data_IF_438843549525
#
_entry.id   IF_438843549525
#
_cell.length_a   1.000
_cell.length_b   1.000
_cell.length_c   1.000
_cell.angle_alpha   90.00
_cell.angle_beta   90.00
_cell.angle_gamma   90.00
#
_symmetry.space_group_name_H-M   'P 1'
#
loop_
_entity.id
_entity.type
_entity.pdbx_description
1 polymer ?
#
# COMPACT_ATOMS: atom_id res chain seq x y z
N UNK A 1 -0.66 -9.84 13.60
CA UNK A 1 0.74 -8.92 12.35
C UNK A 1 1.48 -10.12 11.76
N UNK A 2 1.22 -9.48 10.88
CA UNK A 2 2.02 -10.53 9.46
C UNK A 2 2.78 -9.66 8.79
N UNK A 3 4.22 -10.10 9.11
CA UNK A 3 5.73 -10.16 8.80
C UNK A 3 5.74 -10.78 7.48
N UNK A 4 6.45 -10.23 6.37
CA UNK A 4 6.96 -11.00 4.83
C UNK A 4 7.62 -9.99 4.24
N UNK A 5 8.39 -10.60 3.03
CA UNK A 5 9.38 -10.40 2.45
C UNK A 5 9.35 -10.46 1.23
N UNK A 6 9.12 -9.69 0.14
CA UNK A 6 8.68 -9.02 -1.36
C UNK A 6 9.72 -9.53 -2.17
N UNK A 7 10.11 -10.44 -3.37
CA UNK A 7 10.81 -9.96 -4.04
C UNK A 7 10.25 -9.64 -5.34
N UNK A 8 11.14 -9.27 -6.72
CA UNK A 8 10.61 -8.91 -7.43
C UNK A 8 11.37 -9.53 -8.65
N UNK A 9 11.20 -9.42 -10.06
CA UNK A 9 9.84 -8.50 -10.56
C UNK A 9 9.25 -8.93 -10.66
N UNK A 10 8.07 -7.46 -10.00
CA UNK A 10 6.57 -7.92 -10.14
C UNK A 10 6.29 -6.61 -10.31
N UNK A 11 5.76 -6.67 -11.61
CA UNK A 11 4.83 -5.31 -11.52
C UNK A 11 2.86 -5.56 -12.02
N UNK A 12 2.22 -4.86 -11.54
CA UNK A 12 0.96 -4.81 -11.57
C UNK A 12 0.01 -3.37 -11.65
N UNK A 13 -1.26 -3.94 -12.17
CA UNK A 13 -2.12 -2.89 -12.45
C UNK A 13 -3.29 -2.29 -11.42
N UNK A 14 -3.68 -3.82 -10.39
CA UNK A 14 -4.24 -3.52 -9.32
C UNK A 14 -3.76 -2.77 -8.73
N UNK A 15 -4.72 -2.25 -7.70
CA UNK A 15 -4.56 -0.78 -6.40
C UNK A 15 -5.47 -2.07 -5.66
N UNK A 16 -4.67 -1.83 -4.27
CA UNK A 16 -5.22 -2.54 -2.84
C UNK A 16 -5.08 -1.54 -2.01
N UNK A 17 -6.34 -1.72 -1.32
CA UNK A 17 -6.94 -0.41 -0.42
C UNK A 17 -7.49 -1.61 1.04
N UNK A 18 -6.89 -1.25 1.86
CA UNK A 18 -6.87 -1.99 3.28
C UNK A 18 -7.45 -1.18 4.39
N UNK A 19 -8.28 -1.28 5.10
CA UNK A 19 -7.98 -0.33 6.27
C UNK A 19 -6.89 -0.09 7.37
N UNK A 20 -6.06 -0.94 7.51
CA UNK A 20 -4.80 -1.28 8.13
C UNK A 20 -4.12 0.15 7.57
N UNK A 21 -2.79 -0.11 8.42
CA UNK A 21 -1.48 0.62 7.97
C UNK A 21 -0.55 -0.77 7.61
N UNK A 22 -0.04 -0.14 6.61
CA UNK A 22 1.02 -1.08 5.51
C UNK A 22 2.56 -0.16 5.69
N UNK A 23 3.15 -0.94 6.50
CA UNK A 23 4.54 -0.56 6.71
C UNK A 23 5.64 -1.64 5.54
N UNK A 24 6.44 -0.60 5.12
CA UNK A 24 7.49 -0.79 3.73
C UNK A 24 9.22 -0.24 4.43
N UNK A 25 9.78 -1.59 4.14
CA UNK A 25 11.20 -1.49 3.93
C UNK A 25 11.97 -1.96 2.81
N UNK A 26 12.92 -1.28 2.13
CA UNK A 26 13.56 -1.50 1.32
C UNK A 26 14.95 -2.35 1.95
N UNK A 27 15.20 -3.88 1.64
CA UNK A 27 16.93 -3.97 2.05
C UNK A 27 17.42 -4.10 1.08
N UNK A 28 17.17 -4.69 -0.17
CA UNK A 28 17.93 -4.19 -1.60
C UNK A 28 17.43 -3.79 -2.58
N UNK A 29 17.52 -3.36 -3.20
CA UNK A 29 17.11 -2.49 -4.50
C UNK A 29 15.98 -1.44 -4.16
N UNK A 30 15.71 -0.97 -5.04
CA UNK A 30 14.40 -0.19 -4.83
C UNK A 30 13.23 -0.22 -5.33
N UNK A 31 11.70 0.49 -4.73
CA UNK A 31 10.67 0.17 -5.52
C UNK A 31 9.79 1.12 -5.56
N UNK A 32 8.61 1.14 -6.61
CA UNK A 32 8.02 2.57 -6.80
C UNK A 32 6.44 1.82 -6.17
N UNK A 33 5.84 2.85 -5.17
CA UNK A 33 4.65 2.44 -4.89
C UNK A 33 3.55 3.50 -5.26
N UNK A 34 3.19 2.95 -6.21
CA UNK A 34 2.17 3.64 -6.96
C UNK A 34 0.64 4.09 -5.96
N UNK A 35 0.39 4.93 -5.71
CA UNK A 35 -0.80 5.12 -4.90
C UNK A 35 -1.92 6.62 -5.06
N UNK A 36 -2.82 6.57 -4.42
CA UNK A 36 -3.69 7.53 -4.37
C UNK A 36 -3.68 8.93 -3.68
N UNK A 37 -2.64 9.78 -3.54
CA UNK A 37 -2.91 10.68 -2.61
C UNK A 37 -3.79 11.85 -2.77
N UNK A 38 -4.69 11.95 -1.71
CA UNK A 38 -5.47 13.02 -2.04
C UNK A 38 -6.60 12.68 -3.18
N UNK A 39 -6.39 11.89 -3.82
CA UNK A 39 -7.65 10.84 -4.73
C UNK A 39 -6.40 10.78 -6.12
N UNK A 40 -5.06 11.64 -6.30
CA UNK A 40 -4.47 11.76 -7.21
C UNK A 40 -3.42 10.77 -7.17
N UNK A 41 -3.22 10.22 -8.51
CA UNK A 41 -2.33 9.10 -8.52
C UNK A 41 -0.47 10.01 -8.66
N UNK A 42 -0.28 9.33 -7.84
CA UNK A 42 1.66 9.48 -7.20
C UNK A 42 2.36 8.33 -7.15
N UNK A 43 3.11 8.51 -7.96
CA UNK A 43 4.28 7.42 -7.56
C UNK A 43 5.21 7.59 -6.49
N UNK A 44 5.45 6.77 -5.19
CA UNK A 44 6.48 6.90 -4.13
C UNK A 44 7.76 6.04 -4.44
N UNK A 45 8.41 6.51 -4.80
CA UNK A 45 10.17 6.11 -4.97
C UNK A 45 10.25 5.37 -3.43
N UNK A 46 10.79 4.05 -3.00
CA UNK A 46 11.10 3.48 -1.38
C UNK A 46 12.59 3.13 -2.08
N UNK A 47 13.76 3.79 -2.00
CA UNK A 47 15.27 3.43 -2.13
C UNK A 47 15.85 2.28 -1.39
N UNK A 48 16.50 1.49 -1.66
CA UNK A 48 17.52 0.83 -0.72
C UNK A 48 17.97 1.34 0.61
N UNK A 49 17.22 0.80 1.96
CA UNK A 49 17.68 1.72 3.27
C UNK A 49 16.46 2.70 4.00
N UNK A 50 15.30 3.04 3.05
CA UNK A 50 14.44 3.38 3.30
C UNK A 50 13.08 2.84 3.96
N UNK A 51 12.85 3.62 4.95
CA UNK A 51 11.16 3.27 5.52
C UNK A 51 10.02 4.29 4.57
N UNK A 52 9.06 3.77 4.64
CA UNK A 52 7.90 4.30 3.86
C UNK A 52 6.22 3.48 5.50
N UNK A 53 5.68 4.36 5.60
CA UNK A 53 4.57 4.14 6.52
C UNK A 53 3.19 4.17 5.32
N UNK A 54 2.52 3.27 4.72
CA UNK A 54 1.41 4.06 4.39
C UNK A 54 0.24 4.17 5.18
N UNK A 55 -0.67 5.03 5.66
CA UNK A 55 -2.15 5.10 6.08
C UNK A 55 -3.08 4.34 5.69
N UNK A 56 -3.79 3.77 6.52
CA UNK A 56 -5.22 2.48 5.92
C UNK A 56 -6.22 3.97 4.71
N UNK A 57 -6.30 3.09 4.17
CA UNK A 57 -7.12 2.98 3.23
C UNK A 57 -7.13 3.62 1.99
N UNK A 58 -5.86 3.82 1.43
CA UNK A 58 -5.31 4.41 0.29
C UNK A 58 -5.05 3.54 -0.46
N UNK A 59 -5.54 3.76 -1.68
CA UNK A 59 -5.54 2.98 -2.57
C UNK A 59 -3.77 2.97 -3.09
N UNK A 60 -3.10 1.45 -3.61
CA UNK A 60 -2.01 1.62 -3.83
C UNK A 60 -1.29 0.34 -4.13
N UNK A 61 -0.44 0.57 -5.54
CA UNK A 61 0.05 -0.57 -6.33
C UNK A 61 1.77 -0.40 -6.29
N UNK A 62 2.03 -1.42 -5.38
CA UNK A 62 3.25 -1.80 -5.25
C UNK A 62 4.21 -2.43 -7.13
N UNK A 63 5.42 -2.00 -6.93
CA UNK A 63 5.95 -2.04 -8.59
C UNK A 63 7.50 -2.32 -7.88
N UNK A 64 8.08 -3.61 -8.72
CA UNK A 64 9.59 -3.92 -7.72
C UNK A 64 9.79 -4.19 -9.35
N UNK A 65 11.15 -3.81 -8.83
CA UNK A 65 12.15 -4.40 -10.12
C UNK A 65 13.11 -5.66 -9.76
N UNK A 66 13.63 -6.33 -10.62
CA UNK A 66 14.51 -7.29 -10.37
C UNK A 66 15.40 -7.13 -9.80
N UNK A 67 15.89 -8.53 -8.64
CA UNK A 67 16.68 -8.50 -7.65
C UNK A 67 16.62 -7.70 -6.69
N UNK A 68 15.58 -7.37 -6.10
CA UNK A 68 14.94 -6.16 -5.49
C UNK A 68 14.41 -7.02 -4.57
N UNK A 69 14.44 -6.77 -3.02
CA UNK A 69 13.64 -7.17 -1.53
C UNK A 69 13.47 -6.19 -0.48
N UNK A 70 11.75 -6.17 -0.34
CA UNK A 70 11.55 -5.53 0.71
C UNK A 70 10.83 -6.26 1.98
N UNK A 71 11.02 -5.84 2.94
CA UNK A 71 9.84 -5.91 4.05
C UNK A 71 8.29 -5.65 4.29
N UNK A 72 7.82 -5.82 4.15
CA UNK A 72 6.25 -5.73 4.65
C UNK A 72 5.86 -6.51 5.75
N UNK A 73 5.49 -5.08 6.75
CA UNK A 73 4.44 -5.16 7.83
C UNK A 73 2.80 -4.71 7.90
N UNK A 74 2.17 -5.62 8.10
CA UNK A 74 0.77 -5.37 8.22
C UNK A 74 0.41 -6.13 9.54
N UNK A 75 -1.03 -5.37 9.90
CA UNK A 75 -1.58 -6.15 10.97
C UNK A 75 -2.79 -6.80 10.26
N UNK A 76 -3.04 -7.92 11.05
CA UNK A 76 -4.70 -8.59 10.96
C UNK A 76 -5.60 -8.03 10.77
N UNK A 77 -6.55 -8.23 9.62
CA UNK A 77 -7.83 -7.83 9.48
C UNK A 77 -8.62 -8.24 10.69
N UNK A 78 -9.16 -7.62 11.02
CA UNK A 78 -10.67 -7.60 12.16
C UNK A 78 -11.40 -7.96 11.47
N UNK A 79 -12.42 -8.90 12.26
CA UNK A 79 -13.55 -9.87 11.30
C UNK A 79 -14.58 -9.28 10.44
N UNK A 80 -14.81 -7.67 11.00
CA UNK A 80 -15.69 -6.61 9.80
C UNK A 80 -14.80 -5.88 9.00
N UNK A 81 -13.77 -5.74 8.75
CA UNK A 81 -12.74 -5.00 7.99
C UNK A 81 -12.53 -6.00 6.94
N UNK A 82 -12.84 -5.12 5.31
CA UNK A 82 -12.60 -5.68 4.04
C UNK A 82 -11.80 -5.47 3.27
N UNK A 83 -10.86 -5.93 2.46
CA UNK A 83 -10.22 -5.34 1.72
C UNK A 83 -10.98 -5.16 0.31
N UNK A 84 -10.27 -4.49 -0.72
CA UNK A 84 -10.11 -3.80 -1.81
C UNK A 84 -9.54 -4.16 -2.91
N UNK A 85 -9.59 -4.62 -3.98
CA UNK A 85 -8.93 -4.91 -5.13
C UNK A 85 -9.23 -4.18 -6.10
N UNK A 86 -8.35 -3.08 -6.56
CA UNK A 86 -9.21 -2.45 -7.47
C UNK A 86 -8.32 -2.21 -8.79
N UNK A 87 -9.02 -1.91 -10.40
CA UNK A 87 -8.67 -1.47 -11.26
C UNK A 87 -8.88 -0.08 -11.83
N UNK A 88 -7.69 0.56 -12.44
CA UNK A 88 -8.32 1.88 -13.62
C UNK A 88 -7.91 1.58 -14.89
N UNK A 89 -8.85 2.74 -15.29
CA UNK A 89 -8.57 2.55 -17.09
C UNK A 89 -7.25 3.27 -17.54
N UNK A 90 -6.55 3.76 -16.33
CA UNK A 90 -5.26 4.22 -16.86
C UNK A 90 -4.21 4.90 -16.05
N UNK A 91 -2.94 5.19 -15.89
CA UNK A 91 -2.52 5.21 -15.26
C UNK A 91 -2.92 6.55 -14.40
N UNK A 92 -3.51 7.91 -14.44
CA UNK A 92 -3.98 8.68 -13.96
C UNK A 92 -4.72 8.37 -13.05
N UNK A 93 -5.29 7.22 -12.98
CA UNK A 93 -6.80 6.43 -12.24
C UNK A 93 -8.19 7.22 -12.23
N UNK A 94 -8.37 8.15 -13.68
CA UNK A 94 -9.47 9.02 -13.51
C UNK A 94 -10.66 8.35 -13.74
N UNK A 95 -10.51 6.64 -14.14
CA UNK A 95 -11.39 6.15 -13.59
C UNK A 95 -11.49 4.78 -13.01
N UNK A 96 -12.54 4.57 -12.07
CA UNK A 96 -12.26 2.82 -11.58
C UNK A 96 -12.78 1.94 -12.55
N UNK A 97 -12.42 0.78 -13.23
CA UNK A 97 -12.57 0.27 -14.16
C UNK A 97 -13.21 -1.06 -13.43
N UNK A 98 -12.96 -1.61 -11.88
CA UNK A 98 -13.49 -2.82 -11.95
C UNK A 98 -12.83 -2.96 -10.40
N UNK A 99 -13.47 -3.09 -9.48
CA UNK A 99 -13.46 -3.83 -7.93
C UNK A 99 -13.98 -4.88 -7.36
N UNK A 100 -13.51 -5.20 -6.41
CA UNK A 100 -14.07 -6.51 -5.53
C UNK A 100 -13.38 -6.61 -3.80
N UNK A 101 -14.27 -6.32 -3.24
CA UNK A 101 -14.37 -5.82 -2.01
C UNK A 101 -14.48 -7.77 -1.14
N UNK A 102 -13.96 -8.06 -0.28
CA UNK A 102 -13.40 -9.26 0.35
C UNK A 102 -13.05 -8.96 1.93
N UNK A 103 -13.19 -9.95 2.89
CA UNK A 103 -12.50 -10.51 4.05
C UNK A 103 -11.33 -11.16 3.84
N UNK A 104 -10.50 -10.41 3.80
CA UNK A 104 -8.99 -10.91 3.88
C UNK A 104 -8.54 -11.44 5.01
N UNK A 105 -8.52 -12.79 4.53
CA UNK A 105 -7.42 -13.59 5.56
C UNK A 105 -5.95 -13.93 5.66
N UNK A 106 -5.96 -14.39 4.01
CA UNK A 106 -4.60 -14.74 3.49
C UNK A 106 -4.48 -13.76 2.29
N UNK A 107 -3.55 -12.99 2.28
CA UNK A 107 -3.74 -11.80 1.21
C UNK A 107 -3.12 -12.66 -0.28
N UNK A 108 -2.32 -12.93 0.00
CA UNK A 108 -1.56 -13.76 -1.10
C UNK A 108 -2.60 -14.68 -1.78
N UNK A 109 -3.41 -15.70 -1.00
CA UNK A 109 -4.44 -17.04 -1.59
C UNK A 109 -5.78 -16.29 -2.03
N UNK A 110 -6.18 -14.70 -0.97
CA UNK A 110 -7.79 -14.46 -1.97
C UNK A 110 -7.77 -13.52 -2.72
N UNK A 111 -6.28 -12.75 -3.06
CA UNK A 111 -6.20 -11.92 -4.32
C UNK A 111 -6.44 -12.19 -5.43
N UNK A 112 -5.53 -13.59 -5.24
CA UNK A 112 -4.85 -14.29 -6.91
C UNK A 112 -6.61 -14.62 -7.96
N UNK A 113 -7.21 -15.54 -7.10
CA UNK A 113 -8.83 -15.72 -7.86
C UNK A 113 -9.32 -14.39 -8.28
N UNK A 114 -9.12 -13.29 -7.36
CA UNK A 114 -9.73 -11.45 -7.98
C UNK A 114 -8.95 -10.91 -9.32
N UNK A 115 -7.54 -11.62 -9.04
CA UNK A 115 -7.24 -11.05 -10.32
C UNK A 115 -7.41 -11.59 -11.54
N UNK A 116 -7.69 -13.33 -11.42
CA UNK A 116 -8.19 -14.24 -12.61
C UNK A 116 -9.22 -13.67 -13.03
N UNK A 117 -10.18 -13.27 -12.23
CA UNK A 117 -11.57 -12.86 -12.34
C UNK A 117 -11.24 -11.49 -13.24
N UNK A 118 -11.12 -10.57 -12.77
CA UNK A 118 -10.54 -9.43 -13.80
C UNK A 118 -9.96 -9.78 -15.38
N UNK A 119 -8.99 -10.33 -15.11
CA UNK A 119 -7.81 -10.64 -16.25
C UNK A 119 -9.15 -11.84 -17.31
N UNK A 120 -9.88 -12.30 -16.86
CA UNK A 120 -11.20 -13.20 -17.78
C UNK A 120 -12.63 -12.29 -18.05
N UNK A 121 -12.09 -10.87 -17.58
CA UNK A 121 -13.44 -10.34 -17.30
C UNK A 121 -13.49 -9.44 -19.04
N UNK A 122 -14.76 -8.77 -19.06
CA UNK A 122 -14.99 -7.45 -20.36
C UNK A 122 -14.43 -6.25 -20.16
N UNK A 123 -14.43 -6.16 -18.68
CA UNK A 123 -13.70 -4.60 -18.12
C UNK A 123 -11.56 -4.92 -18.63
N UNK A 124 -11.34 -5.80 -18.55
CA UNK A 124 -10.40 -5.88 -18.85
C UNK A 124 -10.04 -6.00 -20.61
N UNK A 125 -10.74 -6.46 -20.88
CA UNK A 125 -10.78 -6.45 -22.56
C UNK A 125 -11.06 -5.40 -23.22
N UNK A 126 -12.29 -4.88 -22.53
CA UNK A 126 -12.33 -3.44 -23.20
C UNK A 126 -11.77 -2.26 -23.06
N UNK A 127 -11.45 -2.23 -21.65
CA UNK A 127 -10.71 -0.97 -20.60
C UNK A 127 -12.11 -0.02 -20.15
N UNK A 128 -13.49 -0.44 -20.62
CA UNK A 128 -14.81 0.06 -20.40
C UNK A 128 -15.22 -0.59 -19.23
N UNK A 129 -15.86 0.39 -18.02
CA UNK A 129 -16.37 -0.56 -16.98
C UNK A 129 -17.98 -0.95 -17.31
N UNK A 130 -18.55 -1.37 -16.69
CA UNK A 130 -19.76 -1.95 -17.54
C UNK A 130 -20.43 -2.86 -16.19
N UNK A 131 -21.53 -3.75 -16.11
CA UNK A 131 -22.53 -4.54 -15.21
C UNK A 131 -21.58 -5.78 -14.31
N UNK A 132 -20.41 -5.76 -14.89
CA UNK A 132 -19.57 -6.54 -13.93
C UNK A 132 -18.37 -6.03 -13.27
N UNK A 133 -18.36 -4.47 -13.38
CA UNK A 133 -17.45 -3.67 -12.73
C UNK A 133 -17.05 -3.66 -11.16
N UNK A 134 -18.89 -3.10 -10.94
CA UNK A 134 -19.15 -3.22 -9.48
C UNK A 134 -20.10 -4.30 -8.94
N UNK A 135 -19.68 -5.10 -8.03
CA UNK A 135 -20.46 -6.06 -7.18
C UNK A 135 -20.40 -5.76 -6.04
N UNK A 136 -21.57 -5.20 -5.34
CA UNK A 136 -21.94 -4.29 -3.99
C UNK A 136 -21.40 -3.07 -3.79
N UNK A 137 -21.31 -2.63 -2.63
CA UNK A 137 -21.32 -1.26 -2.25
C UNK A 137 -20.04 -1.13 -1.69
N UNK A 138 -19.11 -0.23 -2.00
CA UNK A 138 -18.21 -0.03 -1.09
C UNK A 138 -18.36 -0.62 0.55
N UNK A 139 -17.10 -0.89 1.33
CA UNK A 139 -16.92 -1.46 2.62
C UNK A 139 -16.85 0.10 3.39
N UNK A 140 -16.14 1.20 3.00
CA UNK A 140 -16.00 2.17 3.40
C UNK A 140 -15.31 3.47 2.58
N UNK A 141 -15.07 4.58 2.93
CA UNK A 141 -14.89 5.48 2.05
C UNK A 141 -13.09 5.74 2.42
N UNK A 142 -12.46 5.41 1.03
CA UNK A 142 -11.31 6.09 0.80
C UNK A 142 -10.75 7.26 1.23
N UNK A 143 -9.38 7.59 1.91
CA UNK A 143 -8.82 8.17 2.85
C UNK A 143 -8.35 9.29 1.63
N UNK A 144 -8.99 10.31 1.28
CA UNK A 144 -8.45 11.24 0.01
C UNK A 144 -8.18 12.33 0.76
N UNK A 145 -8.09 12.73 2.12
CA UNK A 145 -7.85 13.71 2.30
C UNK A 145 -6.53 13.98 3.00
N UNK A 146 -5.20 12.78 2.82
CA UNK A 146 -4.14 12.43 3.64
C UNK A 146 -3.36 12.84 2.55
N UNK A 147 -1.94 13.19 3.37
CA UNK A 147 -0.84 14.23 2.48
C UNK A 147 0.05 12.72 2.69
N UNK A 148 0.81 12.32 1.91
CA UNK A 148 1.72 11.48 2.72
C UNK A 148 2.95 12.40 2.88
N UNK A 149 4.07 11.34 4.06
CA UNK A 149 5.28 11.75 4.78
C UNK A 149 6.03 10.64 3.01
N UNK A 150 7.20 11.35 3.01
CA UNK A 150 8.28 10.93 2.24
C UNK A 150 8.62 10.04 3.11
N UNK A 151 9.41 8.86 1.95
CA UNK A 151 10.15 7.72 2.58
C UNK A 151 11.35 8.47 3.31
N UNK A 152 12.09 7.90 4.17
CA UNK A 152 13.13 8.33 4.88
C UNK A 152 14.12 6.83 4.89
N UNK A 153 15.67 7.49 4.89
CA UNK A 153 16.89 6.45 5.30
C UNK A 153 16.90 5.79 6.64
N UNK A 154 16.53 4.91 6.99
CA UNK A 154 16.32 4.29 8.35
C UNK A 154 18.03 4.63 9.26
N UNK A 155 18.74 3.92 8.40
CA UNK A 155 19.99 3.86 8.79
C UNK A 155 20.42 5.59 9.42
N UNK A 156 20.50 6.13 8.44
CA UNK A 156 20.86 8.30 8.75
C UNK A 156 19.65 8.92 9.70
N UNK A 157 18.70 7.99 9.46
CA UNK A 157 17.48 8.41 10.81
C UNK A 157 17.90 7.98 12.44
N UNK A 158 18.45 6.83 12.28
CA UNK A 158 19.02 6.53 13.53
C UNK A 158 20.17 6.87 14.12
N UNK A 159 21.29 7.06 13.20
CA UNK A 159 22.63 7.82 13.28
C UNK A 159 22.39 9.27 13.84
N UNK A 160 21.10 10.17 13.62
CA UNK A 160 20.93 11.19 13.98
C UNK A 160 19.93 11.35 15.25
N UNK A 161 19.83 10.27 15.62
CA UNK A 161 19.07 10.19 17.06
C UNK A 161 19.34 9.20 18.00
N UNK A 162 20.88 9.21 17.77
CA UNK A 162 22.12 7.88 17.95
C UNK A 162 22.00 8.43 19.85
N UNK A 163 22.39 9.67 20.33
CA UNK A 163 22.09 10.33 21.64
C UNK A 163 21.61 10.14 22.50
N UNK A 164 19.87 9.78 21.54
CA UNK A 164 18.94 10.22 22.30
C UNK A 164 18.60 8.71 22.73
N UNK A 165 18.89 7.60 21.75
CA UNK A 165 18.72 6.35 22.06
C UNK A 165 19.45 5.46 22.73
N UNK A 166 20.21 6.04 22.94
CA UNK A 166 21.96 5.40 24.12
C UNK A 166 21.62 6.13 25.46
N UNK A 167 20.69 6.99 25.99
CA UNK A 167 20.58 7.32 27.38
C UNK A 167 19.64 5.99 27.91
N UNK A 168 20.31 5.99 29.23
CA UNK A 168 19.93 4.61 29.98
C UNK A 168 18.36 5.16 30.26
N UNK A 169 17.79 5.97 30.04
CA UNK A 169 16.45 5.98 30.25
C UNK A 169 15.64 6.37 28.82
N UNK A 170 15.91 5.95 27.74
CA UNK A 170 15.83 6.16 26.68
C UNK A 170 14.59 4.88 26.10
N UNK A 171 13.56 5.47 26.86
CA UNK A 171 11.98 3.89 26.68
C UNK A 171 11.42 4.07 25.30
N UNK A 172 11.62 4.88 24.32
CA UNK A 172 10.76 5.41 23.32
C UNK A 172 10.92 5.92 22.32
N UNK A 173 11.50 6.03 21.18
CA UNK A 173 11.54 6.99 19.90
C UNK A 173 10.47 6.90 19.13
N UNK A 174 9.52 7.69 19.20
CA UNK A 174 8.54 7.20 17.60
C UNK A 174 8.94 8.17 16.26
N UNK A 175 9.09 7.46 15.15
CA UNK A 175 9.74 7.89 14.28
C UNK A 175 8.29 8.15 13.66
N UNK A 176 7.74 9.98 13.44
CA UNK A 176 6.27 9.83 13.62
C UNK A 176 6.41 9.43 11.77
N UNK A 177 6.14 8.30 11.65
CA UNK A 177 6.05 7.77 10.17
C UNK A 177 4.39 8.55 9.72
N UNK A 178 3.97 8.84 11.18
CA UNK A 178 2.34 9.59 10.47
C UNK A 178 2.44 11.21 9.63
N UNK A 179 1.83 11.40 8.99
CA UNK A 179 1.48 12.97 8.29
C UNK A 179 1.30 13.93 9.74
N UNK A 180 2.18 14.92 9.27
CA UNK A 180 2.12 16.04 10.37
C UNK A 180 0.85 16.61 10.46
N UNK A 181 -0.35 15.50 10.46
CA UNK A 181 -1.46 16.41 10.95
C UNK A 181 -1.95 16.33 12.60
N UNK A 182 -1.46 17.29 13.30
CA UNK A 182 -1.68 17.10 14.68
C UNK A 182 -3.07 16.23 15.28
N UNK A 183 -2.71 15.83 16.47
CA UNK A 183 -3.89 15.26 17.00
C UNK A 183 -4.16 17.02 17.99
N UNK A 184 -5.25 17.60 17.62
CA UNK A 184 -6.17 18.32 18.88
C UNK A 184 -7.05 17.12 19.40
#
# INVERSE_FOLDING_TARGET
>A
MTVFYVGGPNVRRDYHIEEGEEFFYMLRGDMVLKVLERGRAKDVVIREGEVFLLPGRIAHSPQRLADTVGLVVERERASHEQDCLRFYTDDTCSQVLHERWVYCKDLYHDLVPLINEFLGSEQCRTNRPGPGSFLGKPAYDENTETTLSPPFNLNQWLQRHDNLLSQPNAKRLVATLKSPSGFR
#
